data_IF_685061898517
#
_entry.id   IF_685061898517
#
_cell.length_a   1.000
_cell.length_b   1.000
_cell.length_c   1.000
_cell.angle_alpha   90.00
_cell.angle_beta   90.00
_cell.angle_gamma   90.00
#
_symmetry.space_group_name_H-M   'P 1'
#
loop_
_entity.id
_entity.type
_entity.pdbx_description
1 polymer ?
#
# COMPACT_ATOMS: atom_id res chain seq x y z
N UNK A 1 6.29 5.52 0.34
CA UNK A 1 4.74 5.68 0.30
C UNK A 1 4.36 5.90 -1.32
N UNK A 2 3.11 5.97 -1.12
CA UNK A 2 2.52 5.96 -2.64
C UNK A 2 1.46 7.09 -2.76
N UNK A 3 1.39 8.33 -3.40
CA UNK A 3 0.44 9.12 -3.72
C UNK A 3 -0.75 8.87 -4.04
N UNK A 4 -1.18 7.67 -4.70
CA UNK A 4 -2.44 6.95 -4.89
C UNK A 4 -2.63 5.20 -5.14
N UNK A 5 -3.54 4.95 -5.13
CA UNK A 5 -3.65 3.43 -5.85
C UNK A 5 -3.28 3.17 -7.29
N UNK A 6 -3.36 3.89 -7.88
CA UNK A 6 -2.88 4.06 -9.13
C UNK A 6 -1.67 3.56 -9.44
N UNK A 7 -0.83 3.91 -8.46
CA UNK A 7 0.73 3.36 -8.74
C UNK A 7 0.79 2.20 -7.75
N UNK A 8 -0.12 1.18 -7.64
CA UNK A 8 -0.22 -0.38 -7.25
C UNK A 8 1.35 -1.18 -7.91
N UNK A 9 1.37 -1.30 -8.81
CA UNK A 9 2.53 -1.90 -8.98
C UNK A 9 3.69 -1.47 -8.77
N UNK A 10 4.48 -0.14 -8.66
CA UNK A 10 5.29 0.49 -8.32
C UNK A 10 5.32 0.13 -6.02
N UNK A 11 4.16 0.22 -5.78
CA UNK A 11 3.89 -0.19 -4.37
C UNK A 11 4.30 -1.61 -3.73
N UNK A 12 4.00 -2.92 -5.07
CA UNK A 12 4.10 -4.19 -4.89
C UNK A 12 5.75 -4.54 -5.04
N UNK A 13 6.54 -3.24 -5.56
CA UNK A 13 7.51 -3.66 -6.31
C UNK A 13 8.12 -3.05 -4.96
N UNK A 14 7.92 -1.85 -3.69
CA UNK A 14 8.18 -1.70 -2.34
C UNK A 14 8.35 -2.31 -1.51
N UNK A 15 6.77 -3.04 -1.52
CA UNK A 15 6.60 -4.48 -0.69
C UNK A 15 7.91 -5.23 -0.62
N UNK A 16 8.08 -5.78 -1.95
CA UNK A 16 9.34 -6.93 -1.97
C UNK A 16 10.50 -6.34 -1.81
N UNK A 17 10.70 -5.26 -1.59
CA UNK A 17 11.79 -4.57 -1.33
C UNK A 17 12.58 -4.46 0.14
N UNK A 18 11.12 -4.11 1.03
CA UNK A 18 10.82 -3.99 2.41
C UNK A 18 10.99 -5.16 2.69
N UNK A 19 10.65 -6.26 2.15
CA UNK A 19 10.23 -7.90 2.61
C UNK A 19 12.12 -8.55 2.29
N UNK A 20 12.20 -8.14 1.18
CA UNK A 20 13.55 -8.70 1.17
C UNK A 20 14.59 -8.31 2.76
N UNK A 21 14.38 -6.64 3.00
CA UNK A 21 15.26 -6.22 3.40
C UNK A 21 15.32 -6.14 4.93
N UNK A 22 13.95 -6.42 5.06
CA UNK A 22 13.42 -6.37 6.88
C UNK A 22 12.95 -6.94 6.91
N UNK A 23 12.08 -8.50 6.72
CA UNK A 23 11.27 -9.13 6.68
C UNK A 23 9.92 -8.72 7.05
N UNK A 24 9.70 -7.48 6.73
CA UNK A 24 8.55 -6.78 7.16
C UNK A 24 8.17 -5.58 6.25
N UNK A 25 7.34 -5.18 6.20
CA UNK A 25 6.79 -3.62 5.04
C UNK A 25 5.49 -2.92 5.88
N UNK A 26 5.36 -1.25 5.52
CA UNK A 26 5.06 -0.70 5.91
C UNK A 26 4.61 0.10 4.42
N UNK A 27 3.27 0.13 4.26
CA UNK A 27 3.24 1.22 2.85
C UNK A 27 1.89 1.90 2.98
N UNK A 28 1.83 3.70 2.85
CA UNK A 28 0.49 4.21 2.73
C UNK A 28 0.67 4.50 1.72
N UNK A 29 -0.86 4.52 0.87
CA UNK A 29 -1.67 5.22 -0.12
C UNK A 29 -1.88 6.56 0.50
N UNK A 30 -2.57 7.42 -0.87
CA UNK A 30 -2.85 8.83 -0.28
C UNK A 30 -1.85 9.58 0.39
N UNK A 31 -0.40 9.37 0.59
CA UNK A 31 0.66 10.02 0.68
C UNK A 31 1.70 10.54 -0.61
N UNK A 32 2.43 11.81 -0.59
CA UNK A 32 3.23 12.25 -1.55
C UNK A 32 4.65 11.96 -1.23
N UNK A 33 5.86 11.87 -1.86
CA UNK A 33 6.64 11.32 -1.54
C UNK A 33 7.70 12.32 -0.50
N UNK A 34 7.31 13.83 -0.63
CA UNK A 34 7.82 14.46 0.39
C UNK A 34 7.11 14.93 2.26
N UNK A 35 5.95 13.46 2.23
CA UNK A 35 5.12 13.42 3.20
C UNK A 35 3.70 13.67 3.33
N UNK A 36 3.25 14.56 2.69
CA UNK A 36 2.01 15.21 2.89
C UNK A 36 0.93 14.54 2.16
N UNK A 37 0.15 14.40 3.56
CA UNK A 37 -0.81 13.68 3.31
C UNK A 37 -2.20 14.30 2.05
N UNK A 38 -2.64 13.69 1.25
CA UNK A 38 -3.48 13.77 0.08
C UNK A 38 -4.49 13.17 0.56
N UNK A 39 -4.98 11.92 1.04
CA UNK A 39 -5.86 10.89 0.96
C UNK A 39 -6.24 10.32 -0.10
N UNK A 40 -6.59 9.53 0.03
CA UNK A 40 -7.25 8.55 -1.10
C UNK A 40 -8.86 8.06 -1.13
N UNK A 41 -9.44 7.93 -2.14
CA UNK A 41 -10.61 7.43 -2.18
C UNK A 41 -11.03 6.20 -2.27
N UNK A 42 -11.24 5.50 -1.21
CA UNK A 42 -11.40 3.98 -1.22
C UNK A 42 -12.72 3.56 -1.25
N UNK A 43 -13.12 3.06 -2.39
CA UNK A 43 -14.17 2.25 -3.11
C UNK A 43 -14.23 0.62 -2.48
N UNK A 44 -15.78 0.05 -3.25
CA UNK A 44 -16.11 -1.31 -2.83
C UNK A 44 -14.87 -2.26 -2.68
N UNK A 45 -14.20 -1.91 -3.89
CA UNK A 45 -13.12 -2.83 -4.47
C UNK A 45 -12.15 -2.69 -4.28
N UNK A 46 -11.50 -1.69 -3.74
CA UNK A 46 -9.91 -0.92 -3.13
C UNK A 46 -9.16 -1.82 -2.61
N UNK A 47 -9.59 -2.25 -1.39
CA UNK A 47 -8.61 -3.16 -0.70
C UNK A 47 -8.94 -4.78 -1.21
N UNK A 48 -10.12 -4.90 -1.34
CA UNK A 48 -9.34 -6.36 -1.98
C UNK A 48 -8.65 -6.61 -3.33
N UNK A 49 -8.72 -5.34 -4.56
CA UNK A 49 -7.78 -5.20 -5.60
C UNK A 49 -6.19 -5.35 -5.34
N UNK A 50 -5.74 -4.37 -3.83
CA UNK A 50 -4.41 -4.55 -3.47
C UNK A 50 -4.35 -5.66 -2.99
N UNK A 51 -4.91 -6.54 -2.03
CA UNK A 51 -4.60 -7.75 -1.22
C UNK A 51 -4.75 -8.50 -2.59
N UNK A 52 -5.53 -8.87 -3.66
CA UNK A 52 -5.36 -9.95 -4.53
C UNK A 52 -3.79 -9.24 -5.46
N UNK A 53 -3.69 -8.15 -5.60
CA UNK A 53 -1.83 -8.19 -6.36
C UNK A 53 -0.78 -8.05 -5.60
N UNK A 54 -1.15 -7.98 -4.14
CA UNK A 54 0.06 -8.78 -3.32
C UNK A 54 0.16 -10.01 -3.61
N UNK A 55 -0.89 -10.71 -3.40
CA UNK A 55 -0.68 -12.47 -3.19
C UNK A 55 -0.69 -12.59 -4.55
N UNK A 56 -0.61 -12.07 -5.14
CA UNK A 56 -0.39 -12.22 -7.28
C UNK A 56 0.71 -12.17 -7.55
N UNK A 57 1.36 -11.27 -7.12
CA UNK A 57 3.08 -10.89 -7.31
C UNK A 57 3.76 -11.13 -6.83
N UNK A 58 3.89 -11.15 -5.38
CA UNK A 58 5.22 -11.59 -3.94
C UNK A 58 4.57 -13.17 -4.10
N UNK A 59 6.23 -13.87 -4.67
CA UNK A 59 6.43 -15.31 -4.08
C UNK A 59 7.38 -15.42 -2.62
N UNK A 60 7.36 -16.29 -1.97
CA UNK A 60 6.18 -16.67 -1.19
C UNK A 60 5.23 -15.84 -1.33
N UNK A 61 3.99 -16.46 -1.62
CA UNK A 61 2.08 -15.17 -1.38
C UNK A 61 2.80 -14.92 0.37
N UNK A 62 2.42 -13.38 0.07
CA UNK A 62 2.10 -12.94 1.10
C UNK A 62 0.59 -11.95 1.29
N UNK A 63 -0.22 -12.34 2.04
CA UNK A 63 -1.24 -11.63 2.66
C UNK A 63 -1.51 -10.73 3.45
N UNK A 64 -1.45 -9.30 3.15
CA UNK A 64 -1.61 -8.38 3.91
C UNK A 64 -2.70 -7.68 4.72
N UNK A 65 -2.01 -7.25 5.69
CA UNK A 65 -3.09 -6.73 6.77
C UNK A 65 -3.12 -5.11 6.15
N UNK A 66 -4.49 -5.01 5.73
CA UNK A 66 -4.77 -3.43 5.25
C UNK A 66 -5.81 -2.52 6.39
N UNK A 67 -5.63 -1.52 6.01
CA UNK A 67 -6.59 -0.56 6.81
C UNK A 67 -6.74 0.68 6.75
N UNK A 68 -7.59 1.55 6.56
CA UNK A 68 -7.95 2.84 6.58
C UNK A 68 -7.54 3.36 7.60
N UNK A 69 -6.99 4.34 7.54
CA UNK A 69 -6.48 5.58 8.47
C UNK A 69 -6.91 6.77 8.02
N UNK A 70 -7.53 7.30 9.31
CA UNK A 70 -8.37 8.88 9.06
C UNK A 70 -7.20 9.79 9.99
N UNK A 71 -6.65 10.60 9.24
CA UNK A 71 -5.97 12.28 9.84
C UNK A 71 -6.99 13.25 9.96
N UNK A 72 -6.91 13.33 11.44
CA UNK A 72 -8.10 14.77 11.66
C UNK A 72 -6.99 15.26 12.19
N UNK A 73 -7.28 16.85 11.75
CA UNK A 73 -6.35 18.17 11.58
C UNK A 73 -7.12 19.04 13.12
N UNK A 74 -6.44 18.84 13.95
CA UNK A 74 -6.15 19.62 15.11
C UNK A 74 -6.01 20.83 14.87
#
# INVERSE_FOLDING_TARGET
MKKSTAQLKPAVISIVAMLNKHQEGKLYFGVKEDGTVVGQEIGIDTLRTISQAISAYIEPKVYPVIRQVTYFIY
#
